data_IF_180958947515
#
_entry.id   IF_180958947515
#
_cell.length_a   1.000
_cell.length_b   1.000
_cell.length_c   1.000
_cell.angle_alpha   90.00
_cell.angle_beta   90.00
_cell.angle_gamma   90.00
#
_symmetry.space_group_name_H-M   'P 1'
#
loop_
_entity.id
_entity.type
_entity.pdbx_description
1 polymer ?
#
# COMPACT_ATOMS: atom_id res chain seq x y z
N UNK A 1 13.10 -32.52 -51.64
CA UNK A 1 12.29 -31.09 -50.80
C UNK A 1 11.94 -31.31 -49.35
N UNK A 2 12.54 -30.53 -48.37
CA UNK A 2 13.17 -30.21 -46.98
C UNK A 2 11.21 -29.49 -46.62
N UNK A 3 11.04 -30.07 -46.03
CA UNK A 3 9.84 -29.06 -45.01
C UNK A 3 9.98 -27.57 -44.30
N UNK A 4 10.30 -26.60 -44.82
CA UNK A 4 11.06 -25.46 -43.68
C UNK A 4 9.54 -25.20 -42.74
N UNK A 5 10.22 -25.96 -41.69
CA UNK A 5 9.33 -25.56 -40.23
C UNK A 5 9.39 -24.34 -39.88
N UNK A 6 8.05 -22.95 -40.39
CA UNK A 6 8.24 -21.47 -39.91
C UNK A 6 7.79 -21.97 -38.68
N UNK A 7 8.37 -21.78 -37.57
CA UNK A 7 8.16 -21.76 -36.17
C UNK A 7 7.75 -20.05 -36.34
N UNK A 8 6.49 -19.85 -35.94
CA UNK A 8 5.92 -18.30 -35.30
C UNK A 8 6.68 -17.95 -34.33
N UNK A 9 7.45 -17.06 -34.00
CA UNK A 9 7.84 -16.38 -32.96
C UNK A 9 6.56 -15.47 -32.69
N UNK A 10 6.26 -16.33 -31.58
CA UNK A 10 5.10 -15.78 -31.14
C UNK A 10 5.70 -14.46 -29.73
N UNK A 11 6.12 -13.36 -30.04
CA UNK A 11 6.11 -12.14 -29.18
C UNK A 11 5.48 -12.09 -28.22
N UNK A 12 5.44 -12.80 -27.19
CA UNK A 12 4.44 -12.97 -25.86
C UNK A 12 5.16 -11.11 -25.18
N UNK A 13 4.36 -10.26 -25.65
CA UNK A 13 4.35 -9.07 -25.01
C UNK A 13 3.88 -9.20 -23.32
N UNK A 14 4.71 -9.53 -22.25
CA UNK A 14 4.65 -9.23 -21.00
C UNK A 14 4.81 -7.62 -20.63
N UNK A 15 3.34 -7.60 -20.90
CA UNK A 15 2.97 -6.36 -20.19
C UNK A 15 3.43 -6.32 -18.47
N UNK A 16 4.62 -5.78 -18.36
CA UNK A 16 4.73 -6.04 -16.94
C UNK A 16 4.22 -4.96 -16.44
N UNK A 17 3.43 -5.50 -15.80
CA UNK A 17 2.69 -3.98 -14.87
C UNK A 17 3.19 -3.93 -13.28
N UNK A 18 4.22 -3.10 -13.36
CA UNK A 18 4.87 -1.67 -13.22
C UNK A 18 3.71 -0.86 -12.08
N UNK A 19 4.15 -1.03 -10.99
CA UNK A 19 2.88 0.12 -10.20
C UNK A 19 3.77 1.84 -11.09
N UNK A 20 4.55 2.11 -10.95
CA UNK A 20 5.47 3.24 -11.46
C UNK A 20 6.11 3.32 -12.31
N UNK A 21 5.93 4.35 -13.20
CA UNK A 21 7.27 4.37 -14.20
C UNK A 21 8.56 4.04 -13.99
N UNK A 22 9.13 3.59 -14.86
CA UNK A 22 10.33 3.07 -14.76
C UNK A 22 11.58 4.29 -14.45
N UNK A 23 11.11 4.95 -15.02
CA UNK A 23 12.13 6.76 -14.54
C UNK A 23 12.18 6.73 -13.37
N UNK A 24 10.74 6.59 -12.36
CA UNK A 24 10.82 7.04 -11.57
C UNK A 24 11.30 5.83 -10.43
N UNK A 25 10.91 4.65 -10.76
CA UNK A 25 11.67 3.38 -10.06
C UNK A 25 13.44 3.45 -9.96
N UNK A 26 13.58 4.58 -10.79
CA UNK A 26 15.23 4.50 -11.18
C UNK A 26 15.87 5.92 -10.29
N UNK A 27 14.84 6.59 -10.55
CA UNK A 27 15.34 7.92 -9.45
C UNK A 27 15.13 7.53 -8.10
N UNK A 28 14.22 6.68 -7.45
CA UNK A 28 14.25 6.16 -6.15
C UNK A 28 14.56 4.50 -6.00
N UNK A 29 16.17 4.49 -6.40
CA UNK A 29 17.08 3.17 -6.58
C UNK A 29 17.79 3.49 -4.97
N UNK A 30 17.89 4.49 -4.23
CA UNK A 30 18.23 4.38 -3.07
C UNK A 30 17.30 3.98 -1.50
N UNK A 31 17.05 3.20 -1.42
CA UNK A 31 16.27 2.72 -0.20
C UNK A 31 16.37 4.06 0.92
N UNK A 32 15.84 4.82 0.89
CA UNK A 32 15.79 5.57 1.90
C UNK A 32 14.95 5.48 2.61
N UNK A 33 15.05 4.79 4.04
CA UNK A 33 13.90 4.63 4.90
C UNK A 33 13.09 5.68 5.85
N UNK A 34 12.14 5.59 6.48
CA UNK A 34 11.30 6.57 6.68
C UNK A 34 12.04 7.23 8.00
N UNK A 35 12.72 6.34 8.75
CA UNK A 35 13.11 6.88 10.14
C UNK A 35 14.20 7.75 10.01
N UNK A 36 15.45 7.23 8.44
CA UNK A 36 16.35 8.22 8.32
C UNK A 36 15.63 9.80 7.88
N UNK A 37 14.68 9.50 7.41
CA UNK A 37 13.96 11.34 6.90
C UNK A 37 13.35 11.66 8.55
N UNK A 38 12.98 11.34 9.29
CA UNK A 38 12.63 11.72 10.21
C UNK A 38 13.34 12.36 11.51
N UNK A 39 15.22 11.56 11.24
CA UNK A 39 16.45 12.23 11.90
C UNK A 39 16.83 13.68 11.46
N UNK A 40 16.67 13.35 10.17
CA UNK A 40 17.67 14.25 9.43
C UNK A 40 16.87 15.03 7.80
N UNK A 41 15.96 15.56 7.96
CA UNK A 41 14.64 15.71 6.79
C UNK A 41 15.54 16.35 5.86
N UNK A 42 15.94 17.27 6.23
CA UNK A 42 16.67 18.14 5.83
C UNK A 42 18.14 18.17 5.01
N UNK A 43 18.40 16.77 5.88
CA UNK A 43 20.14 16.76 4.61
C UNK A 43 19.27 15.85 3.26
N UNK A 44 18.12 15.04 3.19
CA UNK A 44 17.68 14.45 2.78
C UNK A 44 16.74 14.87 1.54
N UNK A 45 16.56 16.23 1.74
CA UNK A 45 15.61 17.27 0.64
C UNK A 45 15.91 17.28 -0.68
N UNK A 46 15.19 16.57 -1.49
CA UNK A 46 15.14 16.38 -2.90
C UNK A 46 15.31 14.53 -3.36
N UNK A 47 16.00 13.97 -2.54
CA UNK A 47 16.12 12.89 -2.80
C UNK A 47 15.04 12.13 -3.23
N UNK A 48 14.56 11.52 -4.09
CA UNK A 48 13.41 10.56 -4.23
C UNK A 48 13.50 9.56 -3.46
N UNK A 49 11.86 9.31 -3.48
CA UNK A 49 11.03 7.90 -2.42
C UNK A 49 9.99 7.45 -2.96
N UNK A 50 10.04 6.05 -2.48
CA UNK A 50 8.63 5.77 -2.44
C UNK A 50 8.23 4.88 -1.31
N UNK A 51 6.97 5.51 -0.71
CA UNK A 51 6.68 5.72 0.09
C UNK A 51 5.07 4.85 0.03
N UNK A 52 4.21 4.63 0.99
CA UNK A 52 2.88 4.53 1.45
C UNK A 52 2.60 3.94 2.62
N UNK A 53 0.86 3.68 2.59
CA UNK A 53 0.32 3.82 3.78
C UNK A 53 -1.27 3.93 3.21
N UNK A 54 -1.58 4.39 5.12
CA UNK A 54 -3.01 4.08 4.71
C UNK A 54 -3.40 5.59 5.05
N UNK A 55 -4.17 5.99 4.18
CA UNK A 55 -4.28 7.30 4.10
C UNK A 55 -5.92 8.62 5.75
N UNK A 56 -5.35 9.28 6.12
CA UNK A 56 -5.71 9.64 8.04
C UNK A 56 -6.64 10.74 7.53
N UNK A 57 -6.47 11.59 6.16
CA UNK A 57 -6.80 13.05 5.87
C UNK A 57 -6.65 12.92 4.49
N UNK A 58 -7.80 14.15 4.04
CA UNK A 58 -7.36 14.36 2.50
C UNK A 58 -7.54 15.86 2.61
N UNK A 59 -6.77 17.05 2.23
CA UNK A 59 -7.55 18.36 2.28
C UNK A 59 -6.74 19.00 1.35
N UNK A 60 -7.92 19.28 0.39
CA UNK A 60 -7.80 20.05 -0.62
C UNK A 60 -7.68 21.81 -0.14
N UNK A 61 -6.60 22.36 -0.97
CA UNK A 61 -6.46 23.78 -1.24
C UNK A 61 -6.61 23.83 -2.58
N UNK A 62 -6.61 25.55 -2.38
CA UNK A 62 -6.53 26.45 -3.85
C UNK A 62 -6.28 25.67 -5.10
N UNK A 63 -4.78 25.43 -4.85
CA UNK A 63 -3.88 25.07 -5.85
C UNK A 63 -2.90 24.14 -5.52
N UNK A 64 -3.39 22.95 -4.45
CA UNK A 64 -2.85 22.04 -4.32
C UNK A 64 -3.67 20.67 -3.26
N UNK A 65 -3.30 19.59 -3.40
CA UNK A 65 -4.37 18.60 -2.53
C UNK A 65 -3.49 18.04 -1.32
N UNK A 66 -3.23 17.95 0.11
CA UNK A 66 -2.36 17.39 0.90
C UNK A 66 -3.44 16.11 1.75
N UNK A 67 -1.97 15.07 1.38
CA UNK A 67 -2.80 14.26 2.02
C UNK A 67 -2.05 13.62 3.16
N UNK A 68 -2.47 13.37 4.72
CA UNK A 68 -2.12 12.95 5.40
C UNK A 68 -2.12 11.42 5.35
N UNK A 69 -0.61 10.74 5.79
CA UNK A 69 -0.62 9.12 5.51
C UNK A 69 0.31 8.68 6.79
N UNK A 70 -0.76 7.72 7.29
CA UNK A 70 -0.04 6.65 8.14
C UNK A 70 1.12 5.41 7.55
N UNK A 71 2.40 5.78 7.61
CA UNK A 71 3.55 5.27 6.90
C UNK A 71 3.09 3.88 7.11
N UNK A 72 3.43 2.81 6.13
CA UNK A 72 3.28 1.41 6.26
C UNK A 72 5.05 0.97 5.47
N UNK A 73 5.36 -0.44 5.76
CA UNK A 73 5.83 -1.01 4.63
C UNK A 73 5.23 -1.39 3.54
N UNK A 74 6.15 -1.17 2.40
CA UNK A 74 5.59 -1.82 1.13
C UNK A 74 5.78 -3.55 0.84
N UNK A 75 4.96 -3.90 -0.03
CA UNK A 75 5.46 -5.17 -0.70
C UNK A 75 6.08 -5.07 -1.94
N UNK A 76 6.40 -6.21 -2.24
CA UNK A 76 7.16 -6.39 -4.16
C UNK A 76 6.40 -5.42 -4.89
N UNK A 77 5.14 -5.22 -4.88
CA UNK A 77 4.17 -4.72 -5.65
C UNK A 77 4.15 -3.15 -5.33
N UNK A 78 4.85 -2.32 -4.35
CA UNK A 78 4.55 -1.17 -3.69
C UNK A 78 3.56 -0.73 -3.12
N UNK A 79 2.85 -1.98 -2.45
CA UNK A 79 1.17 -2.07 -2.20
C UNK A 79 1.71 -1.95 -0.76
N UNK A 80 1.19 -0.91 0.08
CA UNK A 80 1.09 -1.03 1.57
C UNK A 80 0.31 -2.69 2.13
N UNK A 81 1.74 -2.77 3.38
CA UNK A 81 1.74 -4.16 4.38
C UNK A 81 1.44 -3.70 5.17
N UNK A 82 1.18 -4.85 6.32
CA UNK A 82 1.12 -4.84 8.21
C UNK A 82 0.62 -3.52 8.28
N UNK A 83 -0.17 -2.74 7.67
CA UNK A 83 -1.14 -1.78 8.14
C UNK A 83 -1.66 -1.50 9.36
N UNK A 84 -1.04 -2.47 10.31
CA UNK A 84 -1.35 -2.22 11.76
C UNK A 84 0.51 -1.27 12.33
N UNK A 85 1.36 -1.51 11.52
CA UNK A 85 2.61 -1.28 12.18
C UNK A 85 2.27 -0.29 11.19
N UNK A 86 3.54 1.33 11.57
CA UNK A 86 3.92 2.01 11.66
C UNK A 86 5.20 2.67 12.05
N UNK A 87 5.75 3.31 10.86
CA UNK A 87 7.05 4.23 11.84
C UNK A 87 6.89 5.38 11.57
N UNK A 88 5.33 6.32 11.65
CA UNK A 88 4.88 7.39 11.42
C UNK A 88 4.09 8.09 10.60
N UNK A 89 3.96 8.98 10.84
CA UNK A 89 2.99 9.99 9.13
C UNK A 89 4.16 11.02 8.55
N UNK A 90 3.55 10.65 7.41
CA UNK A 90 3.69 12.07 6.57
C UNK A 90 2.74 12.17 5.74
N UNK A 91 3.30 13.64 4.74
CA UNK A 91 1.96 14.50 4.32
C UNK A 91 2.62 14.53 2.64
N UNK A 92 1.94 13.95 1.77
CA UNK A 92 1.73 14.22 0.08
C UNK A 92 1.02 15.59 -0.30
N UNK A 93 1.82 16.06 -0.78
CA UNK A 93 1.92 16.98 -2.07
C UNK A 93 1.52 17.04 -2.86
N UNK A 94 -0.08 17.24 -3.70
CA UNK A 94 -0.20 16.71 -4.86
C UNK A 94 -0.75 18.24 -5.78
N UNK A 95 -0.07 18.78 -6.84
CA UNK A 95 -0.03 19.96 -7.37
C UNK A 95 -1.35 19.35 -8.08
N UNK A 96 -2.43 20.23 -7.83
CA UNK A 96 -3.84 20.13 -8.16
C UNK A 96 -4.74 19.77 -7.43
N UNK A 97 -5.97 19.28 -8.31
CA UNK A 97 -7.12 18.46 -7.10
C UNK A 97 -6.82 16.90 -7.29
N UNK A 98 -7.13 16.49 -6.10
CA UNK A 98 -7.58 15.33 -5.61
C UNK A 98 -8.69 15.39 -4.57
N UNK A 99 -10.34 14.32 -5.64
CA UNK A 99 -11.25 14.37 -4.52
C UNK A 99 -11.19 13.47 -3.52
N UNK A 100 -11.81 13.96 -2.17
CA UNK A 100 -11.61 13.33 -0.98
C UNK A 100 -12.35 12.31 -0.65
N UNK A 101 -13.47 12.30 -1.66
CA UNK A 101 -14.56 11.09 -1.32
C UNK A 101 -13.79 9.93 -2.35
N UNK A 102 -12.80 9.89 -3.24
CA UNK A 102 -11.82 9.18 -4.01
C UNK A 102 -10.68 8.63 -3.43
N UNK A 103 -9.78 9.67 -2.67
CA UNK A 103 -9.19 9.90 -2.25
C UNK A 103 -9.11 9.80 0.02
N UNK A 104 -10.13 8.67 0.41
CA UNK A 104 -11.04 8.65 1.33
C UNK A 104 -10.20 8.31 3.01
N UNK A 105 -10.10 8.45 3.57
CA UNK A 105 -9.96 7.91 4.89
C UNK A 105 -9.60 6.67 4.51
N UNK A 106 -8.89 5.51 5.28
CA UNK A 106 -8.57 4.11 5.13
C UNK A 106 -8.65 3.67 4.04
N UNK A 107 -8.02 4.50 2.62
CA UNK A 107 -7.58 4.05 1.65
C UNK A 107 -6.03 3.81 1.70
N UNK A 108 -5.98 2.75 0.91
CA UNK A 108 -4.27 2.90 0.85
C UNK A 108 -3.55 3.65 -0.75
N UNK A 109 -2.77 4.18 -0.21
CA UNK A 109 -1.76 4.90 -1.31
C UNK A 109 -0.73 5.05 -1.44
N UNK A 110 0.22 5.06 -2.49
CA UNK A 110 1.55 5.01 -2.63
C UNK A 110 2.36 5.86 -3.19
N UNK A 111 3.03 6.80 -2.98
CA UNK A 111 3.22 7.88 -3.59
C UNK A 111 4.82 7.72 -4.13
N UNK A 112 5.44 8.10 -5.40
CA UNK A 112 6.67 7.97 -5.54
C UNK A 112 7.09 9.08 -6.25
N UNK A 113 7.90 10.44 -5.52
CA UNK A 113 7.95 11.82 -5.54
C UNK A 113 9.62 11.78 -4.75
N UNK A 114 9.66 13.51 -4.36
CA UNK A 114 11.25 14.03 -3.83
C UNK A 114 10.38 14.11 -2.40
N UNK A 115 11.00 14.32 -1.30
CA UNK A 115 11.30 14.79 -0.50
C UNK A 115 11.41 16.25 -0.61
N UNK A 116 10.16 17.08 0.10
CA UNK A 116 10.08 18.68 -0.01
C UNK A 116 11.00 19.10 1.51
N UNK A 117 11.36 18.48 2.17
CA UNK A 117 11.23 19.04 3.53
C UNK A 117 10.34 18.50 4.62
N UNK A 118 10.24 19.42 5.73
CA UNK A 118 9.01 19.01 6.65
C UNK A 118 8.13 19.96 7.11
N UNK A 119 6.94 19.58 7.67
CA UNK A 119 5.89 20.27 8.14
C UNK A 119 5.56 19.97 9.78
N UNK A 120 5.32 20.99 10.66
CA UNK A 120 4.94 20.64 11.83
C UNK A 120 3.36 20.89 11.90
N UNK A 121 2.70 20.00 12.46
CA UNK A 121 1.29 20.03 12.83
C UNK A 121 1.14 19.48 13.78
N UNK A 122 -0.17 19.98 14.74
CA UNK A 122 -0.17 18.92 15.92
C UNK A 122 -1.24 17.64 15.43
N UNK A 123 -1.14 16.80 16.68
CA UNK A 123 -1.17 15.60 16.81
C UNK A 123 -1.94 15.79 18.01
N UNK A 124 -3.70 16.06 18.25
CA UNK A 124 -4.14 16.24 19.45
C UNK A 124 -3.60 17.54 19.52
N UNK A 125 -2.94 17.66 21.00
CA UNK A 125 -2.16 18.00 21.86
C UNK A 125 -0.45 18.36 21.37
N UNK A 126 0.13 17.03 20.44
CA UNK A 126 1.33 17.12 20.51
C UNK A 126 1.75 17.58 19.17
N UNK A 127 2.61 18.38 19.34
CA UNK A 127 3.72 18.79 18.03
C UNK A 127 4.06 17.40 17.78
N UNK A 128 3.85 17.61 16.16
CA UNK A 128 3.83 16.44 15.44
C UNK A 128 4.68 16.79 13.89
N UNK A 129 6.64 16.23 13.75
CA UNK A 129 7.09 16.76 12.43
C UNK A 129 6.45 15.60 11.55
N UNK A 130 6.12 15.93 10.16
CA UNK A 130 5.74 15.43 9.15
C UNK A 130 6.23 15.31 8.06
N UNK A 131 7.31 14.35 7.73
CA UNK A 131 8.06 14.87 6.11
C UNK A 131 7.01 14.91 5.39
N UNK A 132 7.41 15.67 4.26
CA UNK A 132 6.92 16.04 3.12
C UNK A 132 7.10 15.55 1.85
N UNK A 133 6.75 14.78 0.59
CA UNK A 133 6.65 14.23 -0.16
C UNK A 133 6.32 15.25 -1.25
N UNK A 134 6.89 15.68 -1.89
CA UNK A 134 6.46 15.81 -3.51
C UNK A 134 5.45 14.96 -4.28
N UNK A 135 4.60 14.92 -4.86
CA UNK A 135 4.04 14.05 -5.83
C UNK A 135 4.40 14.00 -7.18
N UNK A 136 5.51 12.91 -7.37
CA UNK A 136 5.61 12.64 -9.23
C UNK A 136 4.70 11.62 -9.67
N UNK A 137 4.27 11.02 -8.61
CA UNK A 137 3.04 9.42 -9.20
C UNK A 137 2.30 9.12 -8.28
N UNK A 138 1.24 8.75 -8.05
CA UNK A 138 0.44 8.49 -6.99
C UNK A 138 -0.36 7.43 -7.79
N UNK A 139 -0.58 6.35 -6.72
CA UNK A 139 -1.10 4.95 -6.70
C UNK A 139 -2.02 4.92 -5.99
N UNK A 140 -3.55 5.21 -5.82
CA UNK A 140 -4.41 5.00 -5.18
C UNK A 140 -4.92 2.77 -5.11
N UNK A 141 -5.29 2.28 -3.95
CA UNK A 141 -5.45 1.29 -4.30
C UNK A 141 -6.85 0.72 -4.60
N UNK A 142 -7.22 -0.60 -4.81
CA UNK A 142 -8.56 -0.58 -4.33
C UNK A 142 -8.59 -2.03 -2.94
N UNK A 143 -9.36 -0.69 -2.58
CA UNK A 143 -9.98 -1.54 -1.18
C UNK A 143 -10.14 -3.19 -1.08
N UNK A 144 -9.28 -3.65 -0.11
CA UNK A 144 -8.91 -4.95 0.23
C UNK A 144 -10.53 -5.53 0.52
N UNK A 145 -11.58 -6.24 0.02
CA UNK A 145 -12.49 -6.61 0.19
C UNK A 145 -12.28 -7.82 0.96
N UNK A 146 -12.82 -7.82 2.26
CA UNK A 146 -12.89 -8.67 3.44
C UNK A 146 -13.83 -9.44 2.52
N UNK A 147 -12.74 -10.58 2.16
CA UNK A 147 -13.74 -12.15 1.57
C UNK A 147 -14.27 -12.35 2.95
N UNK A 148 -16.03 -12.11 2.93
CA UNK A 148 -16.86 -12.78 3.71
C UNK A 148 -16.34 -14.37 4.39
N UNK A 149 -16.63 -14.52 5.43
CA UNK A 149 -16.06 -16.09 6.17
C UNK A 149 -16.94 -16.74 5.10
N UNK A 150 -16.21 -17.60 3.98
CA UNK A 150 -17.27 -18.29 3.77
C UNK A 150 -17.21 -19.25 4.69
N UNK A 151 -18.76 -19.27 5.78
CA UNK A 151 -19.48 -20.64 5.86
C UNK A 151 -19.61 -21.90 4.89
N UNK A 152 -18.48 -22.81 4.57
CA UNK A 152 -18.98 -23.79 3.97
C UNK A 152 -19.73 -24.65 4.68
N UNK A 153 -21.09 -24.47 4.09
CA UNK A 153 -22.29 -25.53 4.64
C UNK A 153 -21.97 -27.02 4.36
N UNK A 154 -20.73 -27.38 3.74
CA UNK A 154 -20.25 -28.74 3.45
C UNK A 154 -19.73 -29.22 4.29
N UNK A 155 -18.33 -28.06 4.81
CA UNK A 155 -17.81 -28.58 6.10
C UNK A 155 -18.33 -29.15 7.85
N UNK A 156 -19.35 -29.30 7.47
CA UNK A 156 -20.21 -30.11 9.06
C UNK A 156 -21.23 -30.83 8.16
N UNK A 157 -21.58 -30.82 6.57
CA UNK A 157 -22.41 -32.03 6.53
C UNK A 157 -22.12 -33.50 6.80
N UNK A 158 -22.44 -34.57 7.64
CA UNK A 158 -21.93 -35.85 8.34
C UNK A 158 -22.84 -36.39 7.44
N UNK A 159 -23.01 -36.52 6.07
CA UNK A 159 -23.17 -36.95 4.51
C UNK A 159 -21.76 -37.15 3.88
N UNK A 160 -21.34 -36.02 3.96
CA UNK A 160 -19.99 -35.67 2.79
C UNK A 160 -18.96 -36.19 3.48
N UNK A 161 -18.62 -36.57 4.74
CA UNK A 161 -17.17 -37.27 5.18
C UNK A 161 -17.49 -38.67 6.26
N UNK A 162 -18.25 -39.62 5.37
CA UNK A 162 -18.52 -40.77 6.46
C UNK A 162 -17.51 -41.47 7.29
N UNK A 163 -16.07 -41.16 7.11
CA UNK A 163 -15.11 -41.61 7.13
C UNK A 163 -13.78 -40.90 7.87
N UNK A 164 -14.83 -39.59 9.07
CA UNK A 164 -13.61 -39.13 9.94
C UNK A 164 -14.00 -39.58 11.13
N UNK A 165 -13.25 -40.69 11.90
CA UNK A 165 -13.47 -41.05 13.04
C UNK A 165 -13.46 -39.65 13.91
N UNK A 166 -14.70 -39.68 14.72
CA UNK A 166 -15.44 -38.17 15.54
C UNK A 166 -14.10 -38.08 16.42
N UNK A 167 -13.73 -37.49 17.14
CA UNK A 167 -13.03 -37.36 17.95
C UNK A 167 -13.93 -37.57 19.42
N UNK A 168 -14.01 -38.80 20.15
CA UNK A 168 -15.19 -38.91 21.41
C UNK A 168 -14.06 -37.76 22.57
N UNK A 169 -14.92 -36.53 22.12
CA UNK A 169 -15.25 -35.39 23.45
C UNK A 169 -16.35 -35.78 24.24
N UNK A 170 -16.12 -36.98 24.93
CA UNK A 170 -16.84 -37.03 26.50
C UNK A 170 -16.57 -35.37 27.24
N UNK A 171 -18.30 -35.13 26.94
CA UNK A 171 -18.48 -33.89 27.83
C UNK A 171 -18.85 -34.82 29.49
N UNK A 172 -17.70 -34.21 30.73
CA UNK A 172 -18.32 -34.55 31.37
C UNK A 172 -20.03 -34.01 31.99
N UNK A 173 -20.63 -35.09 32.16
CA UNK A 173 -22.18 -34.65 33.20
C UNK A 173 -21.51 -34.16 34.62
N UNK A 174 -21.70 -32.81 35.04
CA UNK A 174 -21.42 -32.67 35.66
C UNK A 174 -23.32 -32.77 36.86
N UNK A 175 -23.24 -33.68 37.75
CA UNK A 175 -24.35 -33.47 38.70
C UNK A 175 -24.65 -32.31 39.82
#
# INVERSE_FOLDING_TARGET
MKPRLLIPLLLIFIVSCAPFSPQVMQEAKKEITFSEVLQSPEKLQGEAVIWGGVIIETITRSDDTQIVVRQTELDFQKRPKELDKSAGRFLIRYRGFLDPSIYSKDREITVAGTIAGKEERPIGERRYIYPVVESKELRLWEKREKLPYYYDPWYYDPFFYPWRPYPWYRYPYWW
#
